data_IF_182577285133
#
_entry.id   IF_182577285133
#
_cell.length_a   1.000
_cell.length_b   1.000
_cell.length_c   1.000
_cell.angle_alpha   90.00
_cell.angle_beta   90.00
_cell.angle_gamma   90.00
#
_symmetry.space_group_name_H-M   'P 1'
#
loop_
_entity.id
_entity.type
_entity.pdbx_description
1 polymer ?
#
# COMPACT_ATOMS: atom_id res chain seq x y z
N UNK A 1 13.01 -11.38 -6.17
CA UNK A 1 11.98 -10.76 -6.90
C UNK A 1 11.75 -9.39 -5.89
N UNK A 2 12.39 -8.06 -6.52
CA UNK A 2 12.17 -6.43 -6.12
C UNK A 2 10.62 -6.70 -5.70
N UNK A 3 10.68 -5.74 -4.40
CA UNK A 3 9.65 -5.23 -4.39
C UNK A 3 8.66 -4.25 -4.61
N UNK A 4 9.43 -3.80 -6.04
CA UNK A 4 8.53 -2.92 -6.93
C UNK A 4 7.47 -3.87 -7.75
N UNK A 5 8.30 -5.06 -8.15
CA UNK A 5 6.88 -5.80 -9.00
C UNK A 5 5.82 -6.36 -8.30
N UNK A 6 6.05 -6.82 -7.29
CA UNK A 6 4.80 -6.84 -6.08
C UNK A 6 3.70 -5.83 -6.02
N UNK A 7 4.74 -4.51 -5.91
CA UNK A 7 3.59 -3.84 -5.56
C UNK A 7 2.91 -3.21 -6.48
N UNK A 8 3.42 -3.05 -8.10
CA UNK A 8 2.63 -2.71 -8.84
C UNK A 8 1.36 -3.34 -9.44
N UNK A 9 1.34 -4.82 -9.64
CA UNK A 9 0.71 -5.78 -9.59
C UNK A 9 -0.94 -6.07 -8.32
N UNK A 10 -0.54 -5.15 -6.95
CA UNK A 10 -1.31 -6.19 -6.42
C UNK A 10 -1.96 -4.47 -5.03
N UNK A 11 -1.59 -3.21 -6.02
CA UNK A 11 -1.75 -2.16 -5.22
C UNK A 11 -3.22 -1.64 -5.97
N UNK A 12 -4.15 -1.67 -5.10
CA UNK A 12 -5.54 -0.69 -4.50
C UNK A 12 -5.54 0.59 -5.46
N UNK A 13 -4.22 0.82 -5.07
CA UNK A 13 -4.27 2.58 -5.84
C UNK A 13 -4.00 2.44 -7.33
N UNK A 14 -3.78 1.44 -7.62
CA UNK A 14 -3.45 1.29 -9.46
C UNK A 14 -5.60 1.06 -9.67
N UNK A 15 -6.26 0.52 -9.10
CA UNK A 15 -7.52 0.53 -9.34
C UNK A 15 -8.56 1.67 -9.24
N UNK A 16 -8.29 2.28 -7.71
CA UNK A 16 -8.55 4.34 -8.14
C UNK A 16 -8.06 4.86 -8.86
N UNK A 17 -6.90 5.23 -9.12
CA UNK A 17 -6.17 5.41 -10.87
C UNK A 17 -6.84 5.47 -11.84
N UNK A 18 -7.05 3.91 -12.00
CA UNK A 18 -7.50 3.51 -13.05
C UNK A 18 -9.45 4.14 -13.07
N UNK A 19 -9.91 3.91 -12.30
CA UNK A 19 -11.22 4.36 -12.19
C UNK A 19 -11.60 5.86 -12.22
N UNK A 20 -10.66 6.65 -11.96
CA UNK A 20 -10.63 8.04 -11.86
C UNK A 20 -10.35 8.58 -13.21
N UNK A 21 -9.47 8.03 -13.71
CA UNK A 21 -8.78 8.12 -15.43
C UNK A 21 -10.00 7.52 -16.21
N UNK A 22 -10.84 6.76 -15.75
CA UNK A 22 -11.79 6.07 -16.84
C UNK A 22 -13.02 7.15 -16.74
N UNK A 23 -13.25 7.70 -15.71
CA UNK A 23 -14.53 8.62 -15.21
C UNK A 23 -13.93 9.82 -16.03
N UNK A 24 -12.84 10.54 -16.11
CA UNK A 24 -12.25 11.71 -16.63
C UNK A 24 -12.38 11.85 -17.99
N UNK A 25 -12.22 10.88 -18.37
CA UNK A 25 -12.53 10.31 -20.20
C UNK A 25 -13.50 9.75 -20.72
N UNK A 26 -14.00 9.63 -19.59
CA UNK A 26 -15.13 8.91 -20.33
C UNK A 26 -15.26 7.39 -20.68
N UNK A 27 -14.49 6.93 -20.98
CA UNK A 27 -14.00 5.37 -21.35
C UNK A 27 -13.71 4.46 -20.25
N UNK A 28 -13.65 2.89 -20.93
CA UNK A 28 -14.04 2.26 -19.52
C UNK A 28 -12.70 1.38 -19.11
N UNK A 29 -12.74 1.47 -18.06
CA UNK A 29 -11.54 0.95 -17.65
C UNK A 29 -10.10 0.02 -17.58
N UNK A 30 -10.72 -0.72 -18.60
CA UNK A 30 -9.67 -1.74 -19.18
C UNK A 30 -8.94 -0.81 -20.13
N UNK A 31 -9.75 0.53 -21.08
CA UNK A 31 -8.68 1.26 -21.84
C UNK A 31 -7.53 2.34 -21.26
N UNK A 32 -7.76 2.15 -19.71
CA UNK A 32 -6.67 3.29 -18.77
C UNK A 32 -5.26 2.12 -19.12
N UNK A 33 -4.41 2.48 -19.26
CA UNK A 33 -3.21 2.15 -18.55
C UNK A 33 -2.43 2.83 -17.73
N UNK A 34 -2.44 2.07 -16.41
CA UNK A 34 -1.37 2.55 -15.49
C UNK A 34 -0.06 2.39 -15.53
N UNK A 35 1.10 3.52 -15.35
CA UNK A 35 2.16 3.30 -14.95
C UNK A 35 2.88 3.09 -13.94
N UNK A 36 3.72 2.37 -13.24
CA UNK A 36 4.60 2.48 -12.03
C UNK A 36 6.27 2.62 -12.83
N UNK A 37 6.07 3.79 -12.14
CA UNK A 37 7.97 4.04 -12.05
C UNK A 37 8.36 3.90 -11.18
N UNK A 38 9.66 3.56 -11.24
CA UNK A 38 10.28 3.11 -9.95
C UNK A 38 11.75 3.64 -10.09
N UNK A 39 12.24 4.85 -9.74
CA UNK A 39 12.99 4.93 -9.17
C UNK A 39 14.12 5.07 -8.09
N UNK A 40 14.90 3.14 -8.59
CA UNK A 40 15.90 2.77 -7.46
C UNK A 40 17.16 3.16 -6.61
N UNK A 41 17.44 3.86 -5.84
CA UNK A 41 19.10 3.72 -5.89
C UNK A 41 19.51 2.90 -4.42
N UNK A 42 20.42 2.18 -4.83
CA UNK A 42 21.16 1.26 -4.04
C UNK A 42 22.33 1.60 -4.12
N UNK A 43 23.39 1.92 -2.81
CA UNK A 43 24.66 2.06 -2.58
C UNK A 43 25.37 0.48 -2.86
N UNK A 44 25.83 0.07 -3.70
CA UNK A 44 26.84 -1.15 -3.36
C UNK A 44 27.60 -0.91 -2.12
N UNK A 45 27.55 -1.70 -1.52
CA UNK A 45 28.13 -1.81 -0.27
C UNK A 45 29.47 -2.31 -0.45
N UNK A 46 30.42 -0.99 -0.17
CA UNK A 46 32.17 -0.72 -0.58
C UNK A 46 32.37 -1.49 0.17
N UNK A 47 33.43 -2.81 -0.09
CA UNK A 47 34.30 -3.20 0.76
C UNK A 47 35.63 -2.09 0.98
N UNK A 48 36.06 -2.28 1.77
CA UNK A 48 36.90 -1.16 2.65
C UNK A 48 37.73 -0.34 1.16
N UNK A 49 37.45 0.44 1.45
CA UNK A 49 38.65 1.57 0.58
C UNK A 49 37.69 1.48 -1.12
N UNK A 50 36.72 0.82 -1.62
CA UNK A 50 36.48 1.17 -2.69
C UNK A 50 34.86 2.15 -3.17
N UNK A 51 35.31 2.46 -3.67
CA UNK A 51 34.38 3.67 -5.17
C UNK A 51 32.73 2.93 -4.51
N UNK A 52 31.96 3.77 -3.95
CA UNK A 52 30.77 3.24 -4.37
C UNK A 52 29.88 3.59 -5.36
N UNK A 53 29.48 2.60 -6.15
CA UNK A 53 29.06 2.44 -7.57
C UNK A 53 27.49 3.10 -6.86
N UNK A 54 27.32 4.49 -7.24
CA UNK A 54 25.66 5.40 -7.19
C UNK A 54 24.66 5.34 -8.16
N UNK A 55 24.95 4.31 -9.28
CA UNK A 55 23.96 4.21 -10.25
C UNK A 55 22.89 4.03 -9.81
N UNK A 56 21.71 5.06 -10.30
CA UNK A 56 20.00 5.37 -10.17
C UNK A 56 19.73 4.36 -11.52
N UNK A 57 19.33 3.23 -11.17
CA UNK A 57 18.47 2.44 -11.63
C UNK A 57 16.70 2.89 -11.61
N UNK A 58 15.86 3.38 -13.07
CA UNK A 58 14.62 3.48 -13.68
C UNK A 58 14.83 2.10 -14.25
N UNK A 59 13.21 1.77 -13.61
CA UNK A 59 12.01 0.38 -13.98
C UNK A 59 10.95 1.57 -14.00
N UNK A 60 10.27 0.45 -15.18
CA UNK A 60 8.68 1.07 -15.52
C UNK A 60 8.03 -0.03 -15.69
N UNK A 61 7.25 -0.03 -14.86
CA UNK A 61 5.90 -1.21 -14.83
C UNK A 61 4.82 -1.05 -15.18
N UNK A 62 4.25 -1.65 -16.58
CA UNK A 62 2.82 -1.20 -17.11
C UNK A 62 1.78 -1.97 -16.05
N UNK A 63 0.85 -1.41 -15.53
CA UNK A 63 -0.61 -2.76 -15.15
C UNK A 63 -1.88 -2.09 -15.82
N UNK A 64 -2.58 -2.71 -15.89
CA UNK A 64 -4.03 -2.64 -16.36
C UNK A 64 -4.95 -3.06 -15.62
N UNK A 65 -5.99 -2.64 -15.25
CA UNK A 65 -7.34 -3.05 -14.37
C UNK A 65 -8.45 -3.63 -15.24
N UNK A 66 -9.02 -4.83 -14.77
CA UNK A 66 -9.89 -5.37 -15.53
C UNK A 66 -11.45 -4.38 -14.63
N UNK A 67 -12.29 -4.32 -15.28
CA UNK A 67 -13.84 -3.34 -14.91
C UNK A 67 -14.15 -4.23 -13.56
N UNK A 68 -14.00 -5.66 -13.47
CA UNK A 68 -14.56 -6.46 -12.03
C UNK A 68 -13.42 -6.25 -11.15
N UNK A 69 -11.76 -5.76 -11.15
CA UNK A 69 -10.81 -5.47 -10.20
C UNK A 69 -11.59 -4.31 -9.78
N UNK A 70 -11.68 -3.31 -10.48
CA UNK A 70 -12.15 -1.60 -10.05
C UNK A 70 -13.30 -1.68 -9.51
N UNK A 71 -14.56 -2.42 -9.65
CA UNK A 71 -15.69 -2.20 -9.29
C UNK A 71 -15.23 -3.59 -8.11
N UNK A 72 -14.79 -4.23 -7.69
CA UNK A 72 -14.42 -5.12 -6.54
C UNK A 72 -13.54 -4.29 -5.33
N UNK A 73 -12.61 -3.19 -5.63
CA UNK A 73 -11.77 -2.13 -4.92
C UNK A 73 -12.82 -1.10 -4.63
N UNK A 74 -13.54 -0.33 -5.50
CA UNK A 74 -14.57 0.89 -5.11
C UNK A 74 -15.98 0.11 -4.44
N UNK A 75 -16.50 -1.44 -4.53
CA UNK A 75 -17.48 -1.87 -3.36
C UNK A 75 -16.04 -2.14 -1.92
N UNK A 76 -14.77 -2.16 -2.34
CA UNK A 76 -14.30 -2.61 -0.22
C UNK A 76 -14.50 -1.03 0.09
N UNK A 77 -13.69 -0.23 -1.04
CA UNK A 77 -14.04 1.07 -0.03
C UNK A 77 -15.44 1.51 0.25
N UNK A 78 -16.10 0.96 -0.56
CA UNK A 78 -17.71 1.66 -0.21
C UNK A 78 -18.06 0.94 1.18
N UNK A 79 -17.67 -0.38 2.05
CA UNK A 79 -17.73 -1.68 2.61
C UNK A 79 -17.21 -0.41 4.14
N UNK A 80 -15.78 -0.04 3.85
CA UNK A 80 -15.23 0.38 4.41
C UNK A 80 -15.52 1.81 5.35
N UNK A 81 -16.31 2.73 4.65
CA UNK A 81 -17.19 4.15 4.49
C UNK A 81 -18.22 3.79 5.70
N UNK A 82 -19.19 2.79 4.68
CA UNK A 82 -20.25 2.17 5.56
C UNK A 82 -19.99 1.96 6.82
N UNK A 83 -18.60 1.04 7.10
CA UNK A 83 -18.20 1.04 8.63
C UNK A 83 -17.93 2.38 9.43
N UNK A 84 -17.75 3.15 8.71
CA UNK A 84 -16.72 4.29 9.47
C UNK A 84 -18.24 5.22 9.54
N UNK A 85 -19.06 5.08 8.87
CA UNK A 85 -19.97 6.11 9.48
C UNK A 85 -21.19 5.29 10.52
N UNK A 86 -20.90 4.73 10.70
CA UNK A 86 -21.79 3.45 12.13
C UNK A 86 -20.18 3.47 13.03
N UNK A 87 -19.50 4.04 12.79
CA UNK A 87 -18.32 4.29 13.88
C UNK A 87 -17.69 3.14 14.15
N UNK A 88 -17.83 1.94 13.33
CA UNK A 88 -17.22 0.34 13.44
C UNK A 88 -16.28 0.20 12.45
N UNK A 89 -14.56 0.34 13.79
CA UNK A 89 -13.69 0.50 13.46
C UNK A 89 -12.91 -0.62 13.64
N UNK A 90 -12.61 -1.72 12.48
CA UNK A 90 -11.71 -2.49 12.75
C UNK A 90 -10.20 -2.48 13.38
N UNK A 91 -9.46 -2.28 14.17
CA UNK A 91 -8.04 -2.38 14.41
C UNK A 91 -7.22 -3.09 13.49
N UNK A 92 -6.37 -2.64 12.91
CA UNK A 92 -5.40 -3.11 11.84
C UNK A 92 -4.32 -4.03 12.91
N UNK A 93 -4.99 -4.40 13.48
CA UNK A 93 -3.50 -5.62 14.24
C UNK A 93 -1.71 -6.18 13.66
N UNK A 94 -2.18 -6.43 12.49
CA UNK A 94 -1.20 -6.96 11.79
C UNK A 94 -0.37 -5.92 11.34
N UNK A 95 -0.14 -4.48 11.46
CA UNK A 95 0.78 -3.73 11.21
C UNK A 95 1.56 -3.44 11.80
N UNK A 96 3.37 -3.35 11.39
CA UNK A 96 4.37 -2.92 12.87
C UNK A 96 4.32 -1.94 13.42
N UNK A 97 3.22 -0.94 12.56
CA UNK A 97 2.84 0.53 13.49
C UNK A 97 1.98 0.16 14.30
N UNK A 98 1.12 -0.98 14.11
CA UNK A 98 0.62 -1.53 15.50
C UNK A 98 1.07 -1.92 16.67
N UNK A 99 2.07 -1.11 17.45
CA UNK A 99 2.89 -1.58 18.43
C UNK A 99 3.00 -0.15 19.55
N UNK A 100 3.52 -0.64 20.40
CA UNK A 100 3.86 0.48 21.56
C UNK A 100 4.65 1.08 21.40
N UNK A 101 5.92 0.67 19.96
CA UNK A 101 6.43 2.25 19.86
C UNK A 101 6.35 3.21 18.78
N UNK A 102 5.27 2.54 17.84
CA UNK A 102 4.74 3.34 16.97
C UNK A 102 3.26 3.75 17.01
N UNK A 103 2.49 3.93 17.69
CA UNK A 103 0.88 3.76 18.08
C UNK A 103 1.08 4.74 18.90
N UNK A 104 0.52 6.21 18.90
CA UNK A 104 0.39 6.96 19.46
C UNK A 104 -0.78 6.84 20.79
N UNK A 105 -1.90 5.87 20.28
CA UNK A 105 -3.17 5.47 20.83
C UNK A 105 -2.80 4.02 21.89
N UNK A 106 -1.40 3.85 21.84
CA UNK A 106 -1.43 2.15 22.09
C UNK A 106 -2.12 1.82 23.49
N UNK A 107 -1.71 2.76 24.48
CA UNK A 107 -2.11 2.72 26.32
C UNK A 107 -3.81 2.86 25.89
N UNK A 108 -4.52 3.93 24.82
CA UNK A 108 -5.78 4.07 25.03
C UNK A 108 -7.00 3.05 24.43
N UNK A 109 -5.90 1.97 23.26
CA UNK A 109 -6.64 1.36 22.61
C UNK A 109 -6.97 -0.04 23.18
N UNK A 110 -7.92 -0.39 23.09
CA UNK A 110 -8.57 -1.90 23.88
C UNK A 110 -7.87 -2.61 23.31
N UNK A 111 -7.25 -2.95 21.92
CA UNK A 111 -6.43 -3.92 21.17
C UNK A 111 -5.00 -3.74 22.09
N UNK A 112 -4.52 -2.37 22.08
CA UNK A 112 -3.21 -2.25 22.70
C UNK A 112 -3.34 -2.97 23.70
N UNK A 113 -3.92 -2.57 24.94
CA UNK A 113 -4.22 -2.81 26.60
C UNK A 113 -4.10 -4.41 26.48
N UNK A 114 -4.92 -5.15 25.68
CA UNK A 114 -4.57 -6.58 26.14
C UNK A 114 -3.05 -7.51 25.55
N UNK A 115 -2.27 -6.67 24.56
CA UNK A 115 -0.97 -7.40 24.10
C UNK A 115 -0.09 -6.72 25.20
N UNK A 116 -0.09 -5.39 25.74
CA UNK A 116 0.65 -4.66 26.62
C UNK A 116 0.83 -5.58 27.54
N UNK A 117 -0.86 -6.13 28.66
CA UNK A 117 -0.82 -7.18 29.42
C UNK A 117 -0.28 -8.65 29.27
N UNK A 118 0.10 -9.16 28.42
CA UNK A 118 0.36 -10.54 28.01
C UNK A 118 1.77 -10.67 27.91
N UNK A 119 2.31 -9.32 27.84
CA UNK A 119 4.08 -9.21 27.68
C UNK A 119 4.44 -9.13 29.15
N UNK A 120 4.07 -9.07 30.68
CA UNK A 120 4.00 -9.30 31.60
C UNK A 120 4.34 -10.91 32.35
N UNK A 121 3.86 -11.50 31.50
CA UNK A 121 3.96 -13.03 32.24
C UNK A 121 4.95 -13.73 32.01
#
# INVERSE_FOLDING_TARGET
PTKSKWSAKETAQAAYYTWAGAVMEGVDPSAIRFFFDVLSWYPKKAGRGKEVDQTARFERFEESRTNEQVTATLKHAQIIGDLMDKDAYAPNTQGWWCSQNFCDYWNECEFGKVYANSSLN
#
